data_IF_400075627601
#
_entry.id   IF_400075627601
#
_cell.length_a   1.000
_cell.length_b   1.000
_cell.length_c   1.000
_cell.angle_alpha   90.00
_cell.angle_beta   90.00
_cell.angle_gamma   90.00
#
_symmetry.space_group_name_H-M   'P 1'
#
loop_
_entity.id
_entity.type
_entity.pdbx_description
1 polymer ?
#
# COMPACT_ATOMS: atom_id res chain seq x y z
N UNK A 1 6.86 11.02 -11.48
CA UNK A 1 8.23 10.28 -10.78
C UNK A 1 8.48 10.14 -9.28
N UNK A 2 8.63 11.60 -9.08
CA UNK A 2 8.72 12.17 -7.99
C UNK A 2 7.86 12.29 -6.94
N UNK A 3 6.43 12.38 -7.48
CA UNK A 3 5.48 11.98 -6.63
C UNK A 3 5.18 11.06 -5.80
N UNK A 4 5.27 9.58 -6.48
CA UNK A 4 5.12 8.37 -5.67
C UNK A 4 5.94 7.93 -5.16
N UNK A 5 7.29 8.30 -5.11
CA UNK A 5 8.28 8.09 -4.10
C UNK A 5 8.47 8.99 -2.79
N UNK A 6 7.65 10.14 -2.92
CA UNK A 6 7.36 10.89 -1.70
C UNK A 6 5.96 10.37 -0.70
N UNK A 7 5.05 9.87 -1.90
CA UNK A 7 4.04 9.37 -1.09
C UNK A 7 4.43 8.04 -0.35
N UNK A 8 5.24 7.30 -0.98
CA UNK A 8 5.91 6.31 -0.07
C UNK A 8 7.16 6.92 1.47
N UNK A 9 7.69 7.57 0.92
CA UNK A 9 8.20 7.88 2.01
C UNK A 9 7.81 9.11 3.05
N UNK A 10 6.54 9.37 2.55
CA UNK A 10 5.37 10.23 4.28
C UNK A 10 4.65 9.33 4.48
N UNK A 11 4.33 8.20 4.07
CA UNK A 11 2.89 7.21 4.66
C UNK A 11 3.91 5.95 5.22
N UNK A 12 5.35 5.65 5.03
CA UNK A 12 5.85 4.93 5.32
C UNK A 12 6.28 5.24 7.68
N UNK A 13 6.48 6.41 7.74
CA UNK A 13 6.26 6.66 9.19
C UNK A 13 5.16 6.10 9.54
N UNK A 14 4.37 6.90 9.04
CA UNK A 14 3.00 6.73 9.74
C UNK A 14 2.50 5.27 9.59
N UNK A 15 2.62 4.13 8.56
CA UNK A 15 2.82 2.68 8.57
C UNK A 15 2.87 2.39 10.06
N UNK A 16 4.70 3.01 10.16
CA UNK A 16 5.59 2.27 11.08
C UNK A 16 4.90 2.52 12.49
N UNK A 17 3.40 3.62 12.75
CA UNK A 17 3.43 3.95 13.83
C UNK A 17 2.19 3.52 14.16
N UNK A 18 1.59 2.67 13.41
CA UNK A 18 0.47 1.36 13.85
C UNK A 18 0.99 0.30 13.62
N UNK A 19 2.61 -0.14 13.79
CA UNK A 19 3.42 -1.29 14.12
C UNK A 19 3.32 -2.06 12.66
N UNK A 20 2.82 -1.36 11.97
CA UNK A 20 2.90 -1.94 10.43
C UNK A 20 4.47 -1.55 9.26
N UNK A 21 4.11 -2.43 8.69
CA UNK A 21 5.62 -2.47 7.38
C UNK A 21 5.17 -2.83 6.22
N UNK A 22 5.85 -2.22 5.47
CA UNK A 22 6.02 -2.38 3.89
C UNK A 22 6.78 -4.50 3.70
N UNK A 23 5.68 -5.15 3.01
CA UNK A 23 5.81 -6.45 3.35
C UNK A 23 7.10 -6.72 2.16
N UNK A 24 6.25 -7.54 0.99
CA UNK A 24 6.99 -7.94 -0.30
C UNK A 24 6.87 -6.41 -1.57
N UNK A 25 7.45 -5.91 -2.24
CA UNK A 25 7.40 -5.18 -2.87
C UNK A 25 7.96 -5.35 -4.57
N UNK A 26 7.33 -4.93 -5.40
CA UNK A 26 7.61 -5.87 -7.19
C UNK A 26 7.25 -4.83 -7.92
N UNK A 27 8.44 -5.04 -9.10
CA UNK A 27 8.42 -4.03 -9.96
C UNK A 27 7.73 -5.14 -11.34
N UNK A 28 6.17 -5.27 -11.42
CA UNK A 28 5.80 -6.00 -12.22
C UNK A 28 6.50 -5.83 -14.21
N UNK A 29 7.28 -7.29 -14.52
CA UNK A 29 7.96 -7.16 -15.22
C UNK A 29 6.80 -7.92 -16.71
N UNK A 30 5.76 -8.55 -16.32
CA UNK A 30 4.48 -8.93 -17.00
C UNK A 30 3.71 -9.44 -16.51
N UNK A 31 2.68 -9.46 -17.10
CA UNK A 31 1.12 -9.96 -16.69
C UNK A 31 0.73 -10.55 -17.36
N UNK A 32 0.51 -12.31 -16.63
CA UNK A 32 0.10 -13.51 -17.52
C UNK A 32 -1.50 -13.43 -17.44
N UNK A 33 -2.56 -13.01 -16.56
CA UNK A 33 -3.91 -12.88 -16.36
C UNK A 33 -4.10 -11.86 -15.91
N UNK A 34 -5.07 -11.18 -16.14
CA UNK A 34 -5.23 -9.51 -15.20
C UNK A 34 -5.31 -8.64 -16.47
N UNK A 35 -5.09 -7.42 -15.58
CA UNK A 35 -5.02 -6.28 -15.97
C UNK A 35 -3.67 -5.70 -16.48
N UNK A 36 -3.28 -5.77 -17.49
CA UNK A 36 -1.39 -5.75 -18.07
C UNK A 36 -0.67 -4.40 -17.35
N UNK A 37 -1.69 -3.52 -17.15
CA UNK A 37 -1.08 -1.98 -16.87
C UNK A 37 -0.63 -1.95 -15.62
N UNK A 38 -0.98 -3.36 -14.43
CA UNK A 38 -0.44 -3.08 -13.22
C UNK A 38 1.61 -2.93 -13.55
N UNK A 39 2.12 -2.31 -13.21
CA UNK A 39 3.70 -1.72 -12.49
C UNK A 39 4.17 -2.17 -11.99
N UNK A 40 3.22 -2.36 -10.53
CA UNK A 40 3.62 -2.82 -9.17
C UNK A 40 2.90 -2.77 -8.36
N UNK A 41 3.26 -4.19 -7.20
CA UNK A 41 2.69 -4.97 -6.65
C UNK A 41 3.57 -4.36 -5.26
N UNK A 42 2.57 -4.56 -3.53
CA UNK A 42 3.03 -4.65 -2.36
C UNK A 42 2.58 -5.20 -1.94
N UNK A 43 2.98 -5.49 -1.07
CA UNK A 43 2.33 -6.23 0.82
C UNK A 43 2.35 -5.26 1.40
N UNK A 44 0.94 -5.01 2.70
CA UNK A 44 1.48 -4.27 4.03
C UNK A 44 1.46 -5.05 5.37
N UNK A 45 2.30 -5.57 5.90
CA UNK A 45 2.50 -6.18 6.84
C UNK A 45 1.75 -5.64 8.03
N UNK A 46 0.23 -5.67 8.79
CA UNK A 46 0.11 -4.73 9.63
C UNK A 46 -0.34 -6.18 11.22
N UNK A 47 -0.20 -6.09 12.13
CA UNK A 47 -0.87 -6.66 13.38
C UNK A 47 -1.76 -7.63 13.21
N UNK A 48 -2.67 -6.95 13.06
CA UNK A 48 -4.31 -7.24 12.90
C UNK A 48 -5.15 -6.67 11.61
N UNK A 49 -6.58 -6.83 11.89
CA UNK A 49 -7.18 -6.41 10.87
C UNK A 49 -8.14 -4.73 11.78
N UNK A 50 -7.68 -4.66 12.79
CA UNK A 50 -8.48 -3.62 13.41
C UNK A 50 -7.44 -2.58 13.37
N UNK A 51 -5.93 -2.91 13.70
CA UNK A 51 -4.83 -2.19 13.03
C UNK A 51 -4.88 -1.50 11.96
N UNK A 52 -5.43 -2.12 11.09
CA UNK A 52 -5.28 -1.96 9.25
C UNK A 52 -6.60 -1.27 9.16
N UNK A 53 -7.58 -1.02 9.63
CA UNK A 53 -8.91 -0.31 9.57
C UNK A 53 -8.58 0.61 9.36
N UNK A 54 -7.57 0.88 11.43
CA UNK A 54 -7.30 2.39 11.41
C UNK A 54 -6.51 3.16 10.86
N UNK A 55 -5.43 2.47 10.03
CA UNK A 55 -4.36 3.03 9.46
C UNK A 55 -4.91 3.74 8.23
N UNK A 56 -5.80 2.48 7.85
CA UNK A 56 -6.53 3.24 6.20
C UNK A 56 -7.55 4.72 6.86
N UNK A 57 -8.01 4.77 7.83
CA UNK A 57 -8.98 6.06 8.40
C UNK A 57 -7.65 6.54 8.71
N UNK A 58 -6.59 7.05 8.93
CA UNK A 58 -5.83 7.76 9.40
C UNK A 58 -5.84 9.21 8.46
N UNK A 59 -6.05 10.14 9.26
CA UNK A 59 -6.24 11.53 8.89
C UNK A 59 -4.82 11.79 7.58
N UNK A 60 -3.49 12.09 8.14
CA UNK A 60 -2.61 12.17 7.88
C UNK A 60 -2.06 10.86 7.09
N UNK A 61 -2.50 9.87 6.54
CA UNK A 61 -2.58 8.98 5.42
C UNK A 61 -3.26 9.73 4.36
N UNK A 62 -4.44 9.61 4.74
CA UNK A 62 -5.42 10.26 3.65
C UNK A 62 -4.99 10.94 3.14
N UNK A 63 -4.96 12.61 3.68
CA UNK A 63 -4.07 13.54 3.17
C UNK A 63 -2.75 13.25 2.14
N UNK A 64 -1.83 12.43 2.45
CA UNK A 64 -0.40 12.36 1.95
C UNK A 64 -1.01 11.19 0.52
N UNK A 65 -2.15 10.38 0.91
CA UNK A 65 -2.79 9.61 -0.42
C UNK A 65 -2.79 10.62 -1.36
N UNK A 66 -3.99 11.60 -0.98
CA UNK A 66 -4.55 12.54 -1.87
C UNK A 66 -3.82 13.52 -2.25
N UNK A 67 -2.65 13.82 -1.46
CA UNK A 67 -2.01 14.63 -2.12
C UNK A 67 -0.64 13.81 -3.45
N UNK A 68 -0.41 13.07 -3.11
CA UNK A 68 0.51 12.40 -3.49
C UNK A 68 0.74 11.16 -4.18
N UNK A 69 -0.41 10.28 -3.84
CA UNK A 69 -0.67 8.91 -4.40
C UNK A 69 -1.59 8.87 -5.72
N UNK A 70 -2.93 9.79 -5.45
CA UNK A 70 -3.70 10.09 -6.52
C UNK A 70 -3.80 10.41 -7.83
N UNK A 71 -2.41 11.92 -7.49
CA UNK A 71 -2.03 12.45 -8.62
C UNK A 71 -1.24 11.22 -9.58
N UNK A 72 -0.32 10.11 -8.73
CA UNK A 72 0.77 9.83 -9.57
C UNK A 72 0.26 8.15 -9.73
N UNK A 73 -1.01 7.75 -9.64
CA UNK A 73 -1.46 6.27 -10.10
C UNK A 73 -2.94 6.53 -10.59
N UNK A 74 -2.87 5.87 -11.78
CA UNK A 74 -3.75 5.58 -12.90
C UNK A 74 -5.35 4.55 -12.03
N UNK A 75 -4.49 3.63 -11.57
CA UNK A 75 -5.94 2.83 -10.86
C UNK A 75 -4.95 2.28 -9.83
N UNK A 76 -5.39 1.71 -9.19
CA UNK A 76 -4.77 0.55 -8.05
C UNK A 76 -5.62 0.04 -7.32
N UNK A 77 -5.73 -1.52 -7.12
CA UNK A 77 -6.18 -3.02 -7.08
C UNK A 77 -6.44 -3.76 -5.71
N UNK A 78 -7.19 -3.77 -4.70
CA UNK A 78 -6.64 -4.95 -3.69
C UNK A 78 -6.49 -6.16 -4.27
N UNK A 79 -5.58 -7.03 -4.61
CA UNK A 79 -5.04 -8.49 -5.15
C UNK A 79 -5.90 -9.47 -4.05
N UNK A 80 -5.77 -9.06 -2.57
CA UNK A 80 -6.37 -10.09 -1.76
C UNK A 80 -5.42 -9.70 -0.32
N UNK A 81 -5.94 -10.08 0.52
CA UNK A 81 -5.64 -9.94 2.14
C UNK A 81 -5.30 -11.54 2.64
N UNK A 82 -4.12 -12.01 3.02
CA UNK A 82 -3.81 -12.87 4.04
C UNK A 82 -3.69 -12.40 5.62
N UNK A 83 -4.40 -13.68 6.30
CA UNK A 83 -4.18 -13.51 7.83
C UNK A 83 -3.65 -15.06 8.12
N UNK A 84 -2.40 -14.67 8.58
CA UNK A 84 -1.73 -16.21 9.13
C UNK A 84 -2.79 -16.53 10.07
N UNK A 85 -3.51 -17.80 9.77
CA UNK A 85 -4.08 -18.30 11.16
C UNK A 85 -2.59 -18.99 11.80
N UNK A 86 -2.59 -18.62 13.12
CA UNK A 86 -1.63 -20.02 13.82
C UNK A 86 -2.42 -20.94 14.01
N UNK A 87 -1.94 -22.05 13.54
CA UNK A 87 -2.48 -23.75 13.73
C UNK A 87 -1.94 -23.86 15.32
#
# INVERSE_FOLDING_TARGET
MATYASYRARMTPILSSYGGAFGHDFIVARVLKGDARINRVFTLLLPDRATRERFFADAQYLAARAELSEPSVATALVLGEIEATVA
#
